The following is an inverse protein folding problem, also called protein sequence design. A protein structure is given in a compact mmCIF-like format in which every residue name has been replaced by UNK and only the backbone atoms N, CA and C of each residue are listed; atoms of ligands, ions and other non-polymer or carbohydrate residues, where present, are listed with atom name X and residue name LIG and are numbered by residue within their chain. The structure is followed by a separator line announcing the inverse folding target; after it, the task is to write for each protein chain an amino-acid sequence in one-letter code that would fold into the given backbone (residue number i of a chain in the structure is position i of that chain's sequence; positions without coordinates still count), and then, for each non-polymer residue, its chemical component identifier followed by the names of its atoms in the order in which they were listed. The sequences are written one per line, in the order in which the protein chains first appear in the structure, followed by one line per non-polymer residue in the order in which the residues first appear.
data_IF_000112633398
#
_entry.id   IF_000112633398
#
_cell.length_a   1.000
_cell.length_b   1.000
_cell.length_c   1.000
_cell.angle_alpha   90.00
_cell.angle_beta   90.00
_cell.angle_gamma   90.00
#
_symmetry.space_group_name_H-M   'P 1'
#
loop_
_entity.id
_entity.type
_entity.pdbx_description
1 polymer ?
#
# COMPACT_ATOMS: atom_id res chain seq x y z
N UNK A 1 6.54 32.08 3.48
CA UNK A 1 7.12 30.49 3.62
C UNK A 1 5.41 29.69 3.67
N UNK A 2 4.32 30.21 4.40
CA UNK A 2 2.98 29.38 3.76
C UNK A 2 2.48 29.03 2.64
N UNK A 3 2.88 30.07 1.65
CA UNK A 3 2.89 30.54 0.48
C UNK A 3 3.11 29.34 -0.46
N UNK A 4 4.76 29.04 -0.08
CA UNK A 4 5.62 28.41 -0.73
C UNK A 4 5.50 26.73 -0.11
N UNK A 5 5.07 26.78 0.66
CA UNK A 5 4.27 25.13 1.56
C UNK A 5 3.18 25.14 0.91
N UNK A 6 2.23 25.56 0.41
CA UNK A 6 1.13 25.41 -0.07
C UNK A 6 1.29 24.99 -1.60
N UNK A 7 1.97 26.07 -2.67
CA UNK A 7 2.55 26.28 -4.08
C UNK A 7 3.10 24.35 -4.28
N UNK A 8 3.79 24.60 -3.39
CA UNK A 8 4.72 22.94 -3.52
C UNK A 8 4.37 21.60 -3.09
N UNK A 9 2.78 21.82 -1.88
CA UNK A 9 2.04 20.76 -2.27
C UNK A 9 0.91 20.65 -3.06
N UNK A 10 0.69 21.33 -3.55
CA UNK A 10 -0.40 21.67 -4.78
C UNK A 10 0.56 21.49 -6.51
N UNK A 11 1.79 21.44 -6.15
CA UNK A 11 2.52 20.80 -7.49
C UNK A 11 3.13 19.40 -6.89
N UNK A 12 2.96 18.82 -6.22
CA UNK A 12 3.58 17.62 -5.89
C UNK A 12 1.98 16.77 -6.22
N UNK A 13 1.15 17.35 -6.13
CA UNK A 13 -0.35 16.42 -5.61
C UNK A 13 -0.64 16.55 -6.90
N UNK A 14 -0.96 17.18 -8.16
CA UNK A 14 -1.42 17.32 -9.29
C UNK A 14 0.02 16.10 -10.32
N UNK A 15 1.04 15.46 -9.29
CA UNK A 15 1.84 14.92 -9.87
C UNK A 15 2.02 13.14 -9.52
N UNK A 16 0.99 13.11 -8.58
CA UNK A 16 1.00 12.00 -8.07
C UNK A 16 0.75 10.45 -9.35
N UNK A 17 -0.23 10.94 -9.45
CA UNK A 17 -0.72 9.71 -10.48
C UNK A 17 0.74 9.76 -11.94
N UNK A 18 0.95 10.62 -11.99
CA UNK A 18 1.89 10.26 -12.97
C UNK A 18 3.11 9.73 -12.39
N UNK A 19 3.59 10.24 -11.01
CA UNK A 19 4.57 9.30 -10.59
C UNK A 19 4.82 7.67 -10.13
N UNK A 20 3.27 7.97 -9.86
CA UNK A 20 2.77 6.18 -9.09
C UNK A 20 1.45 5.69 -9.42
N UNK A 21 1.17 6.09 -10.57
CA UNK A 21 0.09 5.21 -11.01
C UNK A 21 0.33 4.60 -12.31
N UNK A 22 0.45 3.27 -12.47
CA UNK A 22 0.39 2.58 -13.37
C UNK A 22 -0.29 1.72 -13.73
N UNK A 23 -0.65 1.10 -15.40
CA UNK A 23 -1.64 0.77 -15.83
C UNK A 23 -1.42 -0.83 -16.41
N UNK A 24 0.46 -0.96 -16.48
CA UNK A 24 0.16 -2.60 -16.82
C UNK A 24 1.50 -2.25 -15.61
N UNK A 25 1.34 -2.20 -14.68
CA UNK A 25 1.73 -2.90 -13.62
C UNK A 25 1.65 -4.68 -13.12
N UNK A 26 2.73 -4.98 -12.50
CA UNK A 26 2.61 -6.71 -12.60
C UNK A 26 1.16 -7.55 -12.17
N UNK A 27 0.71 -6.97 -11.03
CA UNK A 27 -0.81 -7.20 -10.16
C UNK A 27 -2.31 -6.81 -10.73
N UNK A 28 -2.16 -5.91 -11.87
CA UNK A 28 -3.03 -5.59 -12.87
C UNK A 28 -4.30 -6.33 -12.91
N UNK A 29 -3.75 -7.49 -13.81
CA UNK A 29 -4.51 -8.37 -14.37
C UNK A 29 -5.20 -9.57 -13.69
N UNK A 30 -3.94 -9.77 -12.46
CA UNK A 30 -4.41 -10.80 -11.53
C UNK A 30 -5.43 -10.51 -10.88
N UNK A 31 -5.70 -9.23 -10.30
CA UNK A 31 -6.84 -8.73 -9.52
C UNK A 31 -7.77 -8.10 -10.13
N UNK A 32 -7.75 -8.15 -11.19
CA UNK A 32 -8.86 -7.90 -12.33
C UNK A 32 -8.79 -5.99 -11.95
N UNK A 33 -7.59 -5.42 -12.06
CA UNK A 33 -7.54 -3.82 -12.27
C UNK A 33 -7.39 -3.03 -13.25
N UNK A 34 -7.53 -2.05 -13.64
CA UNK A 34 -7.15 -1.22 -15.02
C UNK A 34 -5.69 -0.90 -14.85
N UNK A 35 -5.44 -0.40 -13.81
CA UNK A 35 -4.15 -0.36 -13.19
C UNK A 35 -4.00 0.15 -11.41
N UNK A 36 -2.87 0.32 -11.00
CA UNK A 36 -3.15 0.64 -9.28
C UNK A 36 -1.48 1.97 -9.03
N UNK A 37 -2.20 2.45 -7.61
CA UNK A 37 -0.59 3.33 -7.18
C UNK A 37 0.43 2.08 -6.66
N UNK A 38 1.42 2.21 -7.09
CA UNK A 38 2.56 1.57 -6.46
C UNK A 38 3.18 2.71 -5.05
N UNK A 39 3.93 1.20 -4.01
CA UNK A 39 4.27 2.30 -3.27
C UNK A 39 5.43 3.32 -3.54
N UNK A 40 6.17 2.66 -4.41
CA UNK A 40 7.41 4.07 -4.61
C UNK A 40 8.24 3.93 -6.10
N UNK A 41 8.33 4.98 -6.50
CA UNK A 41 9.06 5.23 -7.55
C UNK A 41 10.10 5.93 -7.40
N UNK A 42 11.48 4.73 -7.55
CA UNK A 42 12.92 5.83 -7.20
C UNK A 42 12.90 6.76 -8.29
N UNK A 43 13.63 7.95 -7.75
CA UNK A 43 14.70 9.12 -8.85
C UNK A 43 15.21 8.41 -9.87
N UNK A 44 14.38 8.25 -10.91
CA UNK A 44 15.52 7.81 -12.45
C UNK A 44 15.95 9.33 -12.91
N UNK A 45 16.60 9.19 -14.21
CA UNK A 45 17.40 10.51 -14.80
C UNK A 45 16.00 10.03 -16.20
N UNK A 46 15.16 10.94 -16.38
CA UNK A 46 14.70 10.64 -17.35
C UNK A 46 13.27 10.66 -16.93
N UNK A 47 12.29 9.97 -17.82
CA UNK A 47 10.69 10.25 -17.34
C UNK A 47 9.85 9.45 -16.37
N UNK A 48 9.09 9.93 -15.61
CA UNK A 48 8.62 9.72 -14.06
C UNK A 48 8.43 7.93 -14.49
N UNK A 49 7.48 7.81 -16.21
CA UNK A 49 7.13 6.58 -16.18
C UNK A 49 8.48 5.19 -15.86
N UNK A 50 10.00 5.68 -16.60
CA UNK A 50 10.61 5.02 -16.48
C UNK A 50 11.01 4.47 -14.72
N UNK A 51 10.55 5.20 -14.31
CA UNK A 51 10.73 5.27 -12.72
C UNK A 51 9.64 3.87 -11.69
N UNK A 52 8.86 4.17 -12.39
CA UNK A 52 7.72 3.07 -12.16
C UNK A 52 7.83 1.72 -12.36
N UNK A 53 8.88 1.19 -13.35
CA UNK A 53 9.15 0.00 -13.90
C UNK A 53 10.77 -0.53 -13.21
N UNK A 54 11.57 0.83 -12.40
CA UNK A 54 13.30 0.48 -12.20
C UNK A 54 13.21 -0.29 -10.63
N UNK A 55 14.00 -0.59 -10.64
CA UNK A 55 14.32 -1.88 -9.20
C UNK A 55 14.20 -1.12 -8.25
N UNK A 56 14.07 -1.69 -6.84
CA UNK A 56 13.74 -0.70 -5.70
C UNK A 56 14.67 -2.12 -4.56
N UNK A 57 15.47 -1.81 -3.70
CA UNK A 57 15.88 -2.50 -2.84
C UNK A 57 14.91 -2.54 -2.04
N UNK A 58 14.28 -3.18 -1.13
CA UNK A 58 13.76 -4.23 0.15
C UNK A 58 14.77 -4.18 1.20
N UNK A 59 15.29 -3.39 2.27
CA UNK A 59 16.41 -4.04 2.90
C UNK A 59 15.97 -4.37 3.97
N UNK A 60 14.79 -5.10 4.38
CA UNK A 60 14.85 -6.32 5.11
C UNK A 60 14.01 -7.57 4.54
N UNK A 61 14.65 -8.15 3.40
CA UNK A 61 14.56 -8.95 2.55
C UNK A 61 16.26 -9.52 2.57
N UNK A 62 15.94 -10.90 2.40
CA UNK A 62 17.31 -11.51 1.99
C UNK A 62 17.98 -11.01 0.93
N UNK A 63 18.82 -10.52 0.77
CA UNK A 63 20.23 -10.20 -0.22
C UNK A 63 20.00 -10.75 -1.89
N UNK A 64 20.26 -12.13 -1.95
CA UNK A 64 20.11 -12.75 -2.78
C UNK A 64 18.61 -12.35 -3.52
N UNK A 65 17.30 -11.73 -2.98
CA UNK A 65 15.98 -11.35 -3.38
C UNK A 65 15.40 -9.66 -3.20
N UNK A 66 16.11 -9.19 -2.99
CA UNK A 66 16.24 -7.44 -1.86
C UNK A 66 15.57 -6.79 -3.41
N UNK A 67 16.19 -6.79 -4.23
CA UNK A 67 15.38 -6.10 -5.11
C UNK A 67 13.93 -6.46 -5.77
N UNK A 68 13.03 -5.94 -5.69
CA UNK A 68 11.91 -5.27 -6.17
C UNK A 68 11.82 -4.75 -7.23
N UNK A 69 10.85 -5.07 -8.94
CA UNK A 69 10.29 -4.10 -9.82
C UNK A 69 9.41 -2.90 -8.74
N UNK A 70 9.84 -1.83 -8.67
CA UNK A 70 8.75 -0.62 -8.58
C UNK A 70 7.58 -0.94 -8.70
N UNK A 71 7.03 -1.75 -10.18
CA UNK A 71 5.18 -1.62 -10.42
C UNK A 71 4.54 -3.05 -9.52
N UNK A 72 5.25 -3.69 -9.24
CA UNK A 72 5.45 -4.84 -8.42
C UNK A 72 5.35 -4.60 -6.57
N UNK A 73 5.46 -3.59 -6.29
CA UNK A 73 5.52 -2.93 -4.97
C UNK A 73 4.16 -2.17 -4.48
N UNK A 74 3.39 -2.86 -3.87
CA UNK A 74 2.38 -1.88 -3.35
C UNK A 74 2.56 -1.81 -1.88
N UNK A 75 1.26 -0.91 -1.59
CA UNK A 75 1.31 -0.91 0.33
C UNK A 75 -0.14 -0.10 0.58
N UNK A 76 -0.76 -0.22 1.49
CA UNK A 76 -1.90 0.20 2.27
C UNK A 76 -1.65 2.18 1.94
N UNK A 77 -0.85 2.71 2.34
CA UNK A 77 -0.43 4.04 2.09
C UNK A 77 -0.88 4.98 0.82
N UNK A 78 -1.47 4.08 -0.12
CA UNK A 78 -2.38 4.76 -0.93
C UNK A 78 -3.82 4.81 -0.35
N UNK A 79 -4.63 4.16 0.47
CA UNK A 79 -5.41 4.90 1.09
C UNK A 79 -5.05 6.36 1.97
N UNK A 80 -4.18 6.46 1.98
CA UNK A 80 -3.63 8.05 2.84
C UNK A 80 -4.39 9.18 1.58
N UNK A 81 -4.18 8.51 0.49
CA UNK A 81 -4.97 9.89 -0.58
C UNK A 81 -6.02 9.83 -0.32
N UNK A 82 -6.93 8.79 0.15
CA UNK A 82 -8.45 9.01 0.64
C UNK A 82 -8.61 9.56 1.94
N UNK A 83 -7.42 9.30 2.78
CA UNK A 83 -8.05 10.20 4.11
C UNK A 83 -7.80 11.27 4.21
N UNK A 84 -6.60 11.88 3.29
CA UNK A 84 -6.24 13.26 3.68
C UNK A 84 -7.15 13.84 2.46
N UNK A 85 -8.18 13.72 1.76
CA UNK A 85 -8.78 14.05 1.08
C UNK A 85 -8.01 15.02 -0.24
N UNK A 86 -7.21 14.01 -1.15
CA UNK A 86 -6.63 14.27 -2.16
C UNK A 86 -7.24 13.95 -3.34
N UNK A 87 -8.15 12.35 -3.37
CA UNK A 87 -8.28 11.98 -3.97
C UNK A 87 -10.12 11.06 -3.36
N UNK A 88 -10.86 11.33 -4.06
CA UNK A 88 -12.34 10.36 -3.80
C UNK A 88 -12.27 8.90 -3.26
N UNK A 89 -12.99 8.54 -2.51
CA UNK A 89 -13.02 7.40 -1.98
C UNK A 89 -13.58 6.15 -3.22
N UNK A 90 -14.45 6.70 -4.21
CA UNK A 90 -14.50 6.30 -5.75
C UNK A 90 -14.35 6.96 -6.92
N UNK A 91 -12.88 7.18 -6.81
CA UNK A 91 -12.10 7.61 -7.79
C UNK A 91 -11.43 5.80 -8.00
N UNK A 92 -11.49 5.97 -9.85
CA UNK A 92 -11.46 4.30 -10.44
C UNK A 92 -10.24 4.05 -10.06
N UNK A 93 -9.56 4.97 -9.91
CA UNK A 93 -8.06 4.54 -9.57
C UNK A 93 -7.72 3.88 -8.32
N UNK A 94 -8.82 4.58 -7.41
CA UNK A 94 -8.61 4.18 -5.99
C UNK A 94 -9.13 2.93 -5.42
N UNK A 95 -10.56 2.58 -6.44
CA UNK A 95 -10.99 1.59 -6.38
C UNK A 95 -10.37 0.42 -6.67
N UNK A 96 -9.77 0.40 -8.22
CA UNK A 96 -8.40 -0.60 -8.54
C UNK A 96 -7.31 -0.50 -8.02
N UNK A 97 -6.89 0.35 -7.18
CA UNK A 97 -6.26 0.27 -5.81
C UNK A 97 -5.95 -0.59 -4.86
N UNK A 98 -7.48 -0.47 -4.77
CA UNK A 98 -7.85 -1.24 -3.35
C UNK A 98 -7.57 -2.63 -3.63
N UNK A 99 -8.36 -3.00 -5.09
CA UNK A 99 -8.59 -4.73 -5.34
C UNK A 99 -7.02 -4.95 -5.31
N UNK A 100 -6.38 -4.50 -5.49
CA UNK A 100 -4.99 -5.10 -5.95
C UNK A 100 -4.56 -4.59 -4.47
N UNK A 101 -4.41 -3.90 -3.41
CA UNK A 101 -3.94 -4.24 -2.33
C UNK A 101 -4.74 -5.07 -1.34
N UNK A 102 -6.03 -5.82 -1.60
CA UNK A 102 -6.72 -7.02 -0.81
C UNK A 102 -6.09 -7.93 -1.47
N UNK A 103 -6.00 -7.95 -3.01
CA UNK A 103 -5.33 -9.01 -3.68
C UNK A 103 -3.95 -9.93 -3.00
N UNK A 104 -3.22 -8.90 -3.28
CA UNK A 104 -1.90 -9.11 -2.48
C UNK A 104 -1.52 -8.61 -1.31
N UNK A 105 -1.84 -8.23 -0.11
CA UNK A 105 -1.73 -7.96 1.00
C UNK A 105 -2.62 -8.36 2.00
N UNK A 106 -3.90 -8.72 1.79
CA UNK A 106 -4.89 -9.26 2.28
C UNK A 106 -4.63 -10.73 2.88
N UNK A 107 -4.73 -10.56 4.42
CA UNK A 107 -4.62 -12.25 4.84
C UNK A 107 -6.15 -12.27 5.68
N UNK A 108 -6.10 -13.73 5.99
CA UNK A 108 -7.32 -13.94 6.81
C UNK A 108 -6.82 -14.43 8.42
N UNK A 109 -6.88 -14.13 8.99
CA UNK A 109 -6.67 -14.03 10.59
C UNK A 109 -8.02 -14.40 11.27
N UNK A 110 -7.63 -15.78 12.32
CA UNK A 110 -8.75 -15.98 13.27
C UNK A 110 -9.43 -15.01 13.87
N UNK A 111 -9.21 -13.91 13.90
CA UNK A 111 -10.02 -12.59 14.32
C UNK A 111 -10.72 -11.60 13.02
N UNK A 112 -10.63 -12.00 11.85
CA UNK A 112 -10.81 -11.30 10.60
C UNK A 112 -9.32 -11.03 9.75
N UNK A 113 -9.91 -9.94 8.95
CA UNK A 113 -8.84 -9.69 7.88
C UNK A 113 -7.88 -8.42 8.37
N UNK A 114 -6.82 -9.29 7.82
CA UNK A 114 -5.53 -7.94 8.18
C UNK A 114 -5.15 -8.10 6.81
N UNK A 115 -3.67 -6.74 6.94
CA UNK A 115 -2.94 -6.75 6.30
C UNK A 115 -1.99 -6.18 6.26
N UNK A 116 -0.63 -6.90 5.29
CA UNK A 116 0.89 -6.80 5.56
C UNK A 116 0.93 -5.22 5.22
N UNK A 117 2.30 -4.40 5.47
CA UNK A 117 2.36 -3.48 5.22
C UNK A 117 2.98 -3.06 3.91
N UNK A 118 3.28 -3.90 2.96
CA UNK A 118 3.96 -3.85 1.71
C UNK A 118 4.49 -5.74 1.25
N UNK A 119 3.91 -6.19 -0.09
CA UNK A 119 4.36 -6.99 -0.35
C UNK A 119 5.81 -7.52 -0.40
N UNK A 120 6.54 -8.50 0.17
CA UNK A 120 8.06 -8.52 0.31
C UNK A 120 8.82 -7.93 1.43
N UNK A 121 7.49 -7.55 2.67
CA UNK A 121 8.07 -7.44 3.55
C UNK A 121 9.19 -8.11 4.47
N UNK A 122 10.02 -7.98 4.93
CA UNK A 122 10.37 -9.40 5.88
C UNK A 122 10.43 -8.50 7.02
N UNK A 123 9.61 -8.07 7.69
CA UNK A 123 10.13 -7.36 9.29
C UNK A 123 9.07 -8.21 10.10
N UNK A 124 9.91 -8.92 11.05
CA UNK A 124 9.15 -9.48 12.42
C UNK A 124 9.76 -10.77 11.91
N UNK A 125 9.63 -12.18 13.04
CA UNK A 125 10.23 -12.72 13.04
C UNK A 125 10.35 -13.88 12.23
N UNK A 126 10.78 -15.00 11.93
CA UNK A 126 10.78 -15.79 11.13
C UNK A 126 10.18 -16.77 10.92
N UNK A 127 9.45 -17.52 10.40
CA UNK A 127 8.38 -18.51 10.09
C UNK A 127 8.61 -19.63 10.71
N UNK A 128 9.75 -20.33 11.69
CA UNK A 128 9.78 -20.77 12.65
C UNK A 128 9.73 -20.09 13.83
N UNK A 129 9.29 -18.89 14.18
CA UNK A 129 9.33 -18.36 15.39
C UNK A 129 10.29 -17.49 15.73
N UNK A 130 11.78 -17.58 15.46
CA UNK A 130 13.08 -17.51 15.67
C UNK A 130 12.77 -15.87 15.70
N UNK A 131 13.64 -15.15 16.32
CA UNK A 131 13.72 -13.34 16.62
C UNK A 131 14.16 -12.88 15.37
N UNK A 132 13.86 -11.71 14.54
CA UNK A 132 14.12 -10.61 13.81
C UNK A 132 15.46 -10.76 13.96
N UNK A 133 16.61 -11.17 13.03
CA UNK A 133 17.63 -10.84 12.71
C UNK A 133 18.54 -9.92 11.34
N UNK A 134 17.48 -8.87 10.91
CA UNK A 134 17.61 -8.18 9.84
C UNK A 134 17.04 -8.73 8.81
N UNK A 135 16.34 -9.50 8.74
CA UNK A 135 15.61 -10.74 7.97
C UNK A 135 14.44 -11.44 8.75
N UNK A 136 13.34 -11.61 8.20
CA UNK A 136 12.24 -12.78 8.60
C UNK A 136 10.94 -12.40 7.39
N UNK A 137 9.74 -12.79 8.25
CA UNK A 137 8.40 -12.74 7.45
C UNK A 137 7.78 -11.93 7.79
N UNK A 138 7.04 -10.73 6.74
CA UNK A 138 6.30 -9.90 6.91
C UNK A 138 4.83 -9.89 7.73
N UNK A 139 4.37 -9.37 8.86
CA UNK A 139 3.21 -9.92 9.31
C UNK A 139 2.38 -8.91 8.88
N UNK A 140 1.28 -9.55 9.30
CA UNK A 140 -0.07 -8.41 9.39
C UNK A 140 -0.48 -7.39 10.58
N UNK A 141 -0.74 -6.15 10.21
CA UNK A 141 -0.41 -5.31 11.15
C UNK A 141 -1.65 -4.63 11.51
N UNK A 142 -2.26 -4.76 13.30
CA UNK A 142 -3.41 -4.28 13.32
C UNK A 142 -4.04 -3.08 12.83
N UNK A 143 -3.01 -1.85 13.00
CA UNK A 143 -2.70 -0.92 12.21
C UNK A 143 -3.84 -0.30 10.64
N UNK A 144 -3.19 -1.38 10.34
CA UNK A 144 -3.74 -1.69 8.60
C UNK A 144 -5.17 -1.90 8.17
N UNK A 145 -5.55 -2.69 9.42
CA UNK A 145 -7.17 -2.75 9.57
C UNK A 145 -7.95 -1.59 9.59
N UNK A 146 -7.37 -0.86 10.65
CA UNK A 146 -7.73 0.34 11.40
C UNK A 146 -7.80 1.22 9.80
N UNK A 147 -6.76 1.53 9.05
CA UNK A 147 -6.58 2.04 7.79
C UNK A 147 -7.38 1.73 7.35
N UNK A 148 -7.51 0.13 6.54
CA UNK A 148 -8.65 0.01 5.99
C UNK A 148 -10.12 0.54 6.13
N UNK A 149 -10.78 0.59 7.68
CA UNK A 149 -11.55 0.84 8.12
C UNK A 149 -11.52 2.23 8.06
N UNK A 150 -10.80 3.29 7.82
CA UNK A 150 -11.35 4.31 7.35
C UNK A 150 -11.80 4.58 6.24
N UNK A 151 -10.75 4.36 5.13
CA UNK A 151 -11.45 4.02 3.71
C UNK A 151 -12.96 3.67 3.90
N UNK A 152 -13.29 2.58 4.20
CA UNK A 152 -14.87 1.84 4.49
C UNK A 152 -15.18 3.46 4.73
N UNK A 153 -15.23 3.69 6.04
CA UNK A 153 -16.07 5.28 6.01
C UNK A 153 -16.29 5.68 5.49
N UNK A 154 -15.20 6.16 4.63
CA UNK A 154 -15.45 7.48 3.80
C UNK A 154 -16.08 7.24 2.17
N UNK A 155 -15.77 5.86 1.80
CA UNK A 155 -16.65 5.10 1.07
C UNK A 155 -17.98 5.01 1.61
N UNK A 156 -19.02 5.42 2.13
CA UNK A 156 -20.53 5.22 3.06
C UNK A 156 -20.76 4.01 3.19
N UNK A 157 -19.41 2.83 3.58
CA UNK A 157 -19.56 1.60 3.75
C UNK A 157 -19.60 1.39 5.51
N UNK A 158 -20.58 2.01 6.65
CA UNK A 158 -20.23 1.89 7.78
C UNK A 158 -20.40 0.69 8.46
N UNK A 159 -21.18 -0.30 8.00
CA UNK A 159 -21.20 -1.44 8.73
C UNK A 159 -19.76 -2.02 8.59
N UNK A 160 -19.17 -2.00 6.87
CA UNK A 160 -17.76 -2.83 6.80
C UNK A 160 -16.56 -2.05 7.87
N UNK A 161 -16.71 -0.96 7.98
CA UNK A 161 -15.72 -0.28 8.87
C UNK A 161 -15.77 -0.37 10.29
N UNK A 162 -16.87 -0.79 10.91
CA UNK A 162 -17.82 -0.76 12.15
C UNK A 162 -16.61 -2.49 12.31
N UNK A 163 -17.29 -3.21 11.32
CA UNK A 163 -16.22 -4.61 11.23
C UNK A 163 -15.21 -4.47 11.12
N UNK A 164 -14.18 -4.01 10.24
CA UNK A 164 -12.56 -3.75 10.34
C UNK A 164 -12.24 -3.19 11.77
N UNK A 165 -12.85 -2.06 12.23
CA UNK A 165 -12.42 -1.88 13.97
C UNK A 165 -12.39 -2.66 14.51
N UNK A 166 -13.49 -3.78 14.58
CA UNK A 166 -13.62 -4.80 15.80
C UNK A 166 -12.64 -5.88 15.78
N UNK A 167 -12.22 -5.79 14.58
CA UNK A 167 -10.58 -6.76 14.15
C UNK A 167 -9.88 -6.31 14.88
N UNK A 168 -9.62 -5.03 14.32
CA UNK A 168 -8.18 -4.57 14.99
C UNK A 168 -8.09 -4.58 16.39
N UNK A 169 -9.34 -4.26 17.32
CA UNK A 169 -10.09 -4.22 18.67
C UNK A 169 -9.32 -5.75 19.36
N UNK A 170 -10.42 -6.76 18.46
CA UNK A 170 -9.49 -8.56 18.96
C UNK A 170 -8.67 -8.52 18.61
N UNK A 171 -7.56 -7.98 17.40
CA UNK A 171 -6.32 -8.51 17.21
C UNK A 171 -5.23 -8.05 18.34
N UNK A 172 -5.37 -7.14 19.71
CA UNK A 172 -4.62 -6.99 20.78
C UNK A 172 -4.99 -7.38 22.19
N UNK A 173 -5.99 -8.61 21.79
CA UNK A 173 -6.08 -9.12 23.29
C UNK A 173 -5.41 -10.88 23.24
#
# INVERSE_FOLDING_TARGET
MAGFLRDTADAWEAKIDDWLYVTDGAWARDAGASGYYIRVAPPVAGEARAATHAMVEVRNRDLCNADIPADALVSTDTLALVRFGLRAPDDPRIVDSVRVIDHVLRQELPTGPGWRRYNGDGYGEHADGSPFNGTGIGRVWPLLAGERAHYELLAGRKAEATRLLAVMEASGS
#
